data_IF_036025581684
#
_entry.id   IF_036025581684
#
_cell.length_a   1.000
_cell.length_b   1.000
_cell.length_c   1.000
_cell.angle_alpha   90.00
_cell.angle_beta   90.00
_cell.angle_gamma   90.00
#
_symmetry.space_group_name_H-M   'P 1'
#
loop_
_entity.id
_entity.type
_entity.pdbx_description
1 polymer ?
#
# COMPACT_ATOMS: atom_id res chain seq x y z
N UNK A 1 5.80 -11.05 27.03
CA UNK A 1 5.11 -11.05 25.53
C UNK A 1 3.64 -11.72 25.33
N UNK A 2 2.56 -10.82 25.00
CA UNK A 2 1.77 -11.61 24.48
C UNK A 2 1.78 -11.96 23.13
N UNK A 3 0.84 -12.84 23.17
CA UNK A 3 0.79 -13.97 21.42
C UNK A 3 0.48 -12.51 20.21
N UNK A 4 -0.19 -11.03 20.72
CA UNK A 4 -0.05 -9.62 19.38
C UNK A 4 0.87 -9.93 19.26
N UNK A 5 2.03 -9.33 20.73
CA UNK A 5 3.24 -9.14 20.10
C UNK A 5 4.32 -10.07 19.61
N UNK A 6 4.26 -11.19 19.47
CA UNK A 6 5.16 -12.04 19.41
C UNK A 6 4.59 -12.09 17.69
N UNK A 7 2.93 -12.43 17.27
CA UNK A 7 3.03 -11.83 15.85
C UNK A 7 3.29 -10.34 15.01
N UNK A 8 2.68 -9.56 15.99
CA UNK A 8 3.15 -8.16 15.86
C UNK A 8 5.14 -8.07 15.12
N UNK A 9 5.51 -8.70 15.87
CA UNK A 9 6.77 -8.73 16.22
C UNK A 9 7.71 -9.27 14.36
N UNK A 10 7.16 -10.63 14.63
CA UNK A 10 7.27 -11.34 13.43
C UNK A 10 6.62 -10.55 12.14
N UNK A 11 6.01 -10.08 12.12
CA UNK A 11 4.96 -9.09 10.83
C UNK A 11 5.62 -7.88 10.72
N UNK A 12 6.13 -6.91 11.73
CA UNK A 12 6.89 -5.77 11.41
C UNK A 12 8.78 -5.98 11.00
N UNK A 13 9.08 -7.58 11.12
CA UNK A 13 10.53 -7.67 10.70
C UNK A 13 9.91 -7.81 8.92
N UNK A 14 8.82 -8.27 8.48
CA UNK A 14 8.71 -8.63 6.76
C UNK A 14 8.40 -7.10 6.34
N UNK A 15 7.17 -6.56 6.87
CA UNK A 15 7.11 -4.88 6.71
C UNK A 15 8.28 -4.19 6.45
N UNK A 16 9.29 -4.30 7.19
CA UNK A 16 10.50 -3.91 7.65
C UNK A 16 11.23 -3.84 5.89
N UNK A 17 11.18 -4.85 5.96
CA UNK A 17 12.07 -5.83 4.64
C UNK A 17 11.07 -4.94 3.84
N UNK A 18 10.28 -4.67 3.52
CA UNK A 18 9.42 -3.91 2.35
C UNK A 18 10.15 -3.11 2.16
N UNK A 19 9.97 -1.90 3.45
CA UNK A 19 10.08 -0.62 3.31
C UNK A 19 12.10 -0.55 3.31
N UNK A 20 12.85 -1.35 3.38
CA UNK A 20 14.56 -1.54 3.64
C UNK A 20 14.28 -2.13 1.63
N UNK A 21 13.83 -2.86 0.95
CA UNK A 21 13.88 -3.50 0.09
C UNK A 21 13.08 -2.01 -1.53
N UNK A 22 12.26 -0.98 -0.79
CA UNK A 22 11.92 0.41 -1.41
C UNK A 22 13.47 1.29 -1.63
N UNK A 23 13.88 1.48 -0.17
CA UNK A 23 14.74 2.08 -0.08
C UNK A 23 15.93 1.85 -0.68
N UNK A 24 16.36 0.43 -0.55
CA UNK A 24 17.81 0.39 -1.27
C UNK A 24 17.52 0.91 -3.27
N UNK A 25 16.38 0.23 -3.72
CA UNK A 25 16.44 0.56 -4.92
C UNK A 25 16.16 1.99 -5.14
N UNK A 26 15.03 2.71 -4.46
CA UNK A 26 15.61 4.00 -4.54
C UNK A 26 16.85 4.20 -4.27
N UNK A 27 18.01 4.36 -3.41
CA UNK A 27 18.99 4.65 -3.73
C UNK A 27 19.77 4.25 -5.10
N UNK A 28 19.62 3.45 -5.61
CA UNK A 28 20.30 2.68 -6.52
C UNK A 28 19.75 3.34 -7.75
N UNK A 29 18.58 3.80 -7.60
CA UNK A 29 17.92 4.63 -8.88
C UNK A 29 18.24 6.10 -9.08
N UNK A 30 18.95 6.66 -7.45
CA UNK A 30 19.23 7.99 -7.80
C UNK A 30 20.67 8.07 -7.45
N UNK A 31 21.30 7.13 -7.22
CA UNK A 31 22.88 6.81 -7.79
C UNK A 31 23.21 6.53 -9.38
N UNK A 32 21.66 5.67 -9.89
CA UNK A 32 22.05 5.82 -11.71
C UNK A 32 21.79 6.83 -12.63
N UNK A 33 20.98 7.70 -11.64
CA UNK A 33 20.47 8.90 -12.54
C UNK A 33 20.98 9.76 -13.59
N UNK A 34 22.66 9.62 -13.43
CA UNK A 34 23.48 10.41 -14.73
C UNK A 34 22.98 9.19 -16.05
N UNK A 35 22.89 8.00 -15.79
CA UNK A 35 22.86 6.86 -17.17
C UNK A 35 21.08 6.81 -17.64
N UNK A 36 20.57 6.98 -16.13
CA UNK A 36 19.13 6.24 -16.70
C UNK A 36 17.77 7.34 -16.00
N UNK A 37 16.42 7.94 -16.82
CA UNK A 37 16.01 9.24 -16.84
C UNK A 37 14.85 8.20 -15.64
N UNK A 38 14.63 9.09 -14.25
CA UNK A 38 13.85 8.62 -13.33
C UNK A 38 12.62 8.72 -13.81
N UNK A 39 11.96 9.62 -14.35
CA UNK A 39 10.57 10.22 -14.41
C UNK A 39 10.08 10.37 -12.73
N UNK A 40 8.47 10.57 -12.91
CA UNK A 40 7.93 10.53 -11.82
C UNK A 40 6.86 9.73 -11.33
N UNK A 41 6.57 8.67 -12.26
CA UNK A 41 5.53 7.40 -12.12
C UNK A 41 6.13 6.96 -11.31
N UNK A 42 7.28 5.83 -11.39
CA UNK A 42 8.17 4.93 -10.28
C UNK A 42 8.77 5.52 -8.98
N UNK A 43 8.70 6.79 -8.77
CA UNK A 43 9.22 7.30 -7.65
C UNK A 43 7.80 7.43 -6.69
N UNK A 44 6.50 8.18 -7.24
CA UNK A 44 4.83 8.10 -7.20
C UNK A 44 4.43 6.76 -6.06
N UNK A 45 4.62 6.04 -7.13
CA UNK A 45 4.30 4.44 -6.81
C UNK A 45 4.73 4.15 -5.32
N UNK A 46 5.73 3.71 -5.76
CA UNK A 46 7.45 3.74 -4.47
C UNK A 46 6.46 4.48 -3.38
N UNK A 47 6.49 5.95 -3.12
CA UNK A 47 5.91 6.77 -2.03
C UNK A 47 4.29 5.98 -1.69
N UNK A 48 3.63 5.77 -2.58
CA UNK A 48 2.28 5.22 -2.68
C UNK A 48 2.14 3.89 -2.21
N UNK A 49 3.30 3.25 -2.38
CA UNK A 49 3.67 1.54 -1.43
C UNK A 49 3.84 1.85 -0.25
N UNK A 50 4.41 2.70 0.32
CA UNK A 50 5.31 2.96 1.78
C UNK A 50 3.70 3.44 2.08
N UNK A 51 3.21 4.01 2.04
CA UNK A 51 1.92 5.04 2.60
C UNK A 51 0.92 4.15 2.95
N UNK A 52 0.99 2.81 2.48
CA UNK A 52 -0.01 2.09 1.95
C UNK A 52 0.29 1.09 3.23
N UNK A 53 1.43 0.61 3.28
CA UNK A 53 2.47 -0.16 4.28
C UNK A 53 2.13 0.46 5.40
N UNK A 54 2.80 1.55 5.88
CA UNK A 54 2.31 2.51 6.68
C UNK A 54 0.58 2.16 7.49
N UNK A 55 -0.10 2.75 6.37
CA UNK A 55 -1.76 2.87 6.67
C UNK A 55 -1.81 0.99 7.44
N UNK A 56 -1.60 0.36 6.77
CA UNK A 56 -1.72 -1.06 7.30
C UNK A 56 -1.21 -1.41 8.74
N UNK A 57 -0.24 -0.79 8.82
CA UNK A 57 0.31 -1.11 10.50
C UNK A 57 -0.30 0.00 11.60
N UNK A 58 -0.77 0.67 11.07
CA UNK A 58 -1.89 1.97 11.81
C UNK A 58 -2.89 1.35 11.83
N UNK A 59 -3.75 0.28 11.28
CA UNK A 59 -4.81 -0.36 10.89
C UNK A 59 -4.49 -1.50 11.85
N UNK A 60 -3.63 -2.34 11.99
CA UNK A 60 -2.95 -3.29 12.69
C UNK A 60 -3.27 -3.14 13.82
N UNK A 61 -2.13 -2.12 14.33
CA UNK A 61 -1.88 -1.61 15.62
C UNK A 61 -3.56 -1.28 16.22
N UNK A 62 -4.27 -0.19 15.47
CA UNK A 62 -5.31 -0.23 16.06
C UNK A 62 -6.66 -1.13 16.60
N UNK A 63 -6.30 -2.15 15.82
CA UNK A 63 -7.81 -3.39 15.94
C UNK A 63 -6.67 -4.71 16.99
N UNK A 64 -5.28 -3.98 17.26
CA UNK A 64 -4.97 -5.11 18.10
C UNK A 64 -5.62 -5.70 18.95
N UNK A 65 -6.20 -5.02 19.88
CA UNK A 65 -7.18 -5.41 21.04
C UNK A 65 -8.48 -6.55 20.42
N UNK A 66 -8.97 -6.45 18.96
CA UNK A 66 -9.34 -7.26 18.36
C UNK A 66 -8.73 -8.09 17.86
N UNK A 67 -7.75 -8.50 17.63
CA UNK A 67 -6.75 -9.46 17.00
C UNK A 67 -6.59 -10.30 17.37
N UNK A 68 -7.69 -11.93 17.69
CA UNK A 68 -7.14 -12.55 18.40
C UNK A 68 -6.00 -13.84 17.77
N UNK A 69 -4.68 -14.38 18.32
CA UNK A 69 -3.87 -14.86 17.26
C UNK A 69 -4.21 -16.26 16.80
N UNK A 70 -4.26 -16.40 15.72
CA UNK A 70 -5.00 -17.98 15.36
C UNK A 70 -4.25 -17.91 13.79
N UNK A 71 -4.45 -19.61 13.47
CA UNK A 71 -4.21 -19.71 12.06
C UNK A 71 -4.15 -19.10 11.27
N UNK A 72 -5.58 -18.86 10.89
CA UNK A 72 -5.96 -17.96 9.80
C UNK A 72 -5.14 -16.00 10.01
N UNK A 73 -5.21 -15.82 10.69
CA UNK A 73 -4.55 -14.60 10.98
C UNK A 73 -3.40 -14.71 10.90
N UNK A 74 -2.63 -15.54 11.26
CA UNK A 74 -0.63 -15.76 11.08
C UNK A 74 -0.79 -15.87 9.39
N UNK A 75 -1.37 -16.67 8.71
CA UNK A 75 -1.26 -17.30 7.31
C UNK A 75 -1.72 -16.20 6.53
N UNK A 76 -3.22 -15.47 6.81
CA UNK A 76 -3.56 -14.05 6.47
C UNK A 76 -2.87 -13.13 6.41
N UNK A 77 -2.16 -12.90 7.29
CA UNK A 77 -0.97 -11.64 7.55
C UNK A 77 0.18 -11.88 6.62
N UNK A 78 0.75 -13.23 6.78
CA UNK A 78 2.05 -13.60 6.04
C UNK A 78 1.43 -13.59 4.24
N UNK A 79 0.66 -13.84 4.30
CA UNK A 79 0.13 -13.37 2.60
C UNK A 79 0.26 -12.01 2.08
N UNK A 80 -0.06 -11.11 2.99
CA UNK A 80 -0.75 -9.74 2.92
C UNK A 80 1.06 -9.15 3.02
N UNK A 81 2.08 -9.64 3.51
CA UNK A 81 2.94 -9.19 4.00
C UNK A 81 3.95 -9.42 2.76
N UNK A 82 4.32 -10.73 1.99
CA UNK A 82 4.61 -11.08 1.32
C UNK A 82 3.99 -10.23 -0.22
N UNK A 83 2.84 -10.25 -0.34
CA UNK A 83 2.47 -9.20 -0.95
C UNK A 83 2.91 -7.86 -1.25
N UNK A 84 3.05 -7.59 -0.24
CA UNK A 84 4.10 -5.78 0.62
C UNK A 84 5.08 -6.09 -0.36
N UNK A 85 5.63 -7.04 0.14
CA UNK A 85 7.19 -7.48 -0.17
C UNK A 85 7.76 -7.37 -1.64
N UNK A 86 6.58 -8.17 -2.40
CA UNK A 86 6.20 -8.59 -3.87
C UNK A 86 6.03 -7.53 -3.98
N UNK A 87 5.63 -6.06 -3.80
CA UNK A 87 4.77 -5.12 -4.72
C UNK A 87 6.33 -4.16 -4.30
N UNK A 88 6.92 -3.93 -3.54
CA UNK A 88 7.91 -3.49 -3.53
C UNK A 88 9.01 -3.75 -4.11
N UNK A 89 9.15 -5.19 -4.26
CA UNK A 89 10.35 -5.78 -4.97
C UNK A 89 10.15 -5.50 -6.55
N UNK A 90 8.86 -5.66 -6.92
CA UNK A 90 8.50 -5.06 -8.58
C UNK A 90 8.26 -3.37 -8.86
N UNK A 91 8.48 -2.53 -8.14
CA UNK A 91 7.86 -0.81 -7.91
C UNK A 91 9.44 -0.60 -9.18
N UNK A 92 10.36 -0.60 -8.57
CA UNK A 92 12.00 -0.55 -9.10
C UNK A 92 12.46 -1.94 -9.89
N UNK A 93 12.81 -1.52 -11.22
CA UNK A 93 13.60 -2.73 -11.79
C UNK A 93 14.89 -3.08 -11.24
N UNK A 94 15.16 -4.59 -10.73
CA UNK A 94 16.67 -4.90 -10.69
C UNK A 94 17.78 -4.23 -11.09
N UNK A 95 17.88 -3.53 -12.27
CA UNK A 95 19.07 -3.50 -13.09
C UNK A 95 17.78 -2.02 -13.97
N UNK A 96 18.34 -1.05 -13.12
CA UNK A 96 17.71 0.37 -13.83
C UNK A 96 18.62 0.84 -15.69
N UNK A 97 19.91 0.13 -15.02
CA UNK A 97 20.48 0.21 -16.66
C UNK A 97 19.74 -0.18 -17.93
N UNK A 98 19.00 -1.66 -17.73
CA UNK A 98 18.23 -2.19 -18.73
C UNK A 98 16.85 -1.62 -19.52
N UNK A 99 16.76 0.03 -18.72
CA UNK A 99 15.86 0.41 -19.14
C UNK A 99 16.00 2.32 -19.51
N UNK A 100 15.55 2.81 -20.47
CA UNK A 100 15.89 3.80 -21.14
C UNK A 100 15.30 4.54 -20.01
N UNK A 101 14.23 4.40 -19.83
CA UNK A 101 13.53 5.15 -18.36
C UNK A 101 12.75 4.49 -17.40
N UNK A 102 12.33 5.21 -16.01
CA UNK A 102 12.00 4.04 -14.97
C UNK A 102 10.42 4.03 -15.83
N UNK A 103 10.19 5.67 -16.11
CA UNK A 103 8.51 5.34 -16.54
C UNK A 103 8.29 4.14 -18.04
N UNK A 104 8.91 3.67 -18.49
CA UNK A 104 8.90 2.38 -19.23
C UNK A 104 8.33 1.37 -18.36
N UNK A 105 9.38 1.33 -17.40
CA UNK A 105 9.50 -0.18 -16.78
C UNK A 105 7.72 -0.54 -16.15
N UNK A 106 7.45 0.90 -15.18
CA UNK A 106 6.40 1.25 -14.65
C UNK A 106 4.97 0.75 -15.50
N UNK A 107 5.41 1.10 -16.97
CA UNK A 107 3.90 0.62 -17.61
C UNK A 107 3.65 -0.92 -17.92
N UNK A 108 4.89 -1.70 -18.07
CA UNK A 108 4.73 -2.89 -17.82
C UNK A 108 4.70 -3.57 -16.66
N UNK A 109 5.02 -2.47 -15.13
CA UNK A 109 5.04 -3.75 -13.94
C UNK A 109 3.47 -3.03 -13.29
N UNK A 110 3.17 -1.95 -13.66
CA UNK A 110 2.21 -1.23 -12.48
C UNK A 110 1.23 -2.30 -12.21
N UNK A 111 1.09 -2.84 -12.67
CA UNK A 111 -0.83 -3.82 -12.58
C UNK A 111 -0.17 -4.51 -11.95
N UNK A 112 0.76 -5.20 -11.88
CA UNK A 112 1.33 -6.36 -11.21
C UNK A 112 1.60 -5.64 -9.39
N UNK A 113 1.43 -4.95 -9.14
CA UNK A 113 2.33 -3.83 -8.18
C UNK A 113 1.06 -3.27 -7.47
N UNK A 114 -0.17 -2.61 -8.29
CA UNK A 114 -1.14 -2.34 -8.23
C UNK A 114 -2.28 -3.67 -7.92
N UNK A 115 -2.31 -3.98 -8.81
CA UNK A 115 -3.09 -5.10 -8.84
C UNK A 115 -3.01 -5.82 -7.27
N UNK A 116 -1.57 -6.40 -6.92
CA UNK A 116 -1.05 -6.98 -5.83
C UNK A 116 -1.78 -6.21 -4.43
N UNK A 117 -1.61 -4.98 -4.37
CA UNK A 117 -1.60 -4.20 -3.15
C UNK A 117 -2.95 -3.94 -3.17
N UNK A 118 -3.71 -4.04 -4.31
CA UNK A 118 -4.78 -4.08 -4.06
C UNK A 118 -6.11 -5.06 -3.57
N UNK A 119 -5.24 -6.33 -3.89
CA UNK A 119 -5.85 -7.54 -3.38
C UNK A 119 -5.61 -8.09 -1.97
N UNK A 120 -4.37 -7.35 -1.42
CA UNK A 120 -4.16 -7.23 0.03
C UNK A 120 -5.04 -6.21 0.59
N UNK A 121 -5.19 -4.90 0.51
CA UNK A 121 -6.55 -4.45 1.15
C UNK A 121 -8.07 -4.26 0.75
N UNK A 122 -8.33 -5.45 -0.13
CA UNK A 122 -9.05 -5.88 -0.14
C UNK A 122 -10.02 -6.98 0.82
N UNK A 123 -8.49 -7.97 0.99
CA UNK A 123 -8.52 -9.15 2.16
C UNK A 123 -9.00 -8.51 3.54
N UNK A 124 -8.13 -7.12 3.48
CA UNK A 124 -8.10 -6.29 4.98
C UNK A 124 -9.71 -5.77 4.85
N UNK A 125 -10.20 -5.22 4.23
CA UNK A 125 -11.29 -4.47 4.26
C UNK A 125 -12.38 -5.65 4.20
N UNK A 126 -12.39 -6.64 3.78
CA UNK A 126 -13.65 -7.90 4.20
C UNK A 126 -13.50 -8.27 5.69
N UNK A 127 -12.32 -8.49 6.20
CA UNK A 127 -11.89 -8.36 7.53
C UNK A 127 -12.51 -7.82 8.37
N UNK A 128 -12.22 -5.74 7.86
CA UNK A 128 -12.72 -5.16 8.81
C UNK A 128 -13.96 -5.26 9.04
N UNK A 129 -14.88 -5.05 7.62
CA UNK A 129 -16.12 -5.05 7.50
C UNK A 129 -17.28 -6.27 8.48
N UNK A 130 -16.39 -7.38 7.86
CA UNK A 130 -17.20 -8.58 8.68
C UNK A 130 -17.23 -8.36 10.32
N UNK A 131 -16.20 -7.71 11.07
CA UNK A 131 -15.75 -7.43 12.38
C UNK A 131 -16.45 -5.69 12.75
N UNK A 132 -16.95 -5.15 11.72
CA UNK A 132 -17.04 -3.78 12.17
C UNK A 132 -18.06 -3.24 11.06
N UNK A 133 -19.05 -3.56 10.61
CA UNK A 133 -20.22 -3.83 9.53
C UNK A 133 -20.68 -2.42 9.83
N UNK A 134 -19.52 -1.57 8.43
CA UNK A 134 -19.75 -0.33 8.15
C UNK A 134 -21.55 0.07 8.18
N UNK A 135 -22.28 0.87 9.12
CA UNK A 135 -23.28 1.54 8.93
C UNK A 135 -23.68 2.16 7.15
N UNK A 136 -24.75 2.99 7.23
CA UNK A 136 -24.82 4.08 6.33
C UNK A 136 -24.08 5.11 6.51
N UNK A 137 -22.83 5.19 6.49
CA UNK A 137 -22.12 6.49 7.29
C UNK A 137 -21.25 6.75 6.21
N UNK A 138 -21.70 8.19 5.31
CA UNK A 138 -21.21 8.54 3.99
C UNK A 138 -19.27 8.65 4.10
N UNK A 139 -19.25 8.98 5.41
CA UNK A 139 -17.47 9.10 5.21
C UNK A 139 -16.91 7.53 5.43
N UNK A 140 -17.30 6.49 5.37
CA UNK A 140 -16.31 5.40 5.32
C UNK A 140 -16.29 5.12 3.49
N UNK A 141 -17.56 5.25 3.14
CA UNK A 141 -18.10 4.99 1.80
C UNK A 141 -17.07 5.85 1.02
N UNK A 142 -17.30 7.07 1.13
CA UNK A 142 -16.30 8.29 0.94
C UNK A 142 -14.51 7.77 0.73
N UNK A 143 -14.05 7.63 2.08
CA UNK A 143 -12.67 6.78 1.66
C UNK A 143 -12.75 5.50 0.60
N UNK A 144 -13.52 4.83 1.22
CA UNK A 144 -13.38 3.11 0.21
C UNK A 144 -13.66 3.88 -1.05
N UNK A 145 -14.43 4.92 -1.61
CA UNK A 145 -14.48 5.33 -3.04
C UNK A 145 -13.12 5.84 -3.59
N UNK A 146 -12.37 6.73 -3.01
CA UNK A 146 -11.75 7.33 -3.10
C UNK A 146 -10.20 6.32 -3.19
N UNK A 147 -10.66 5.95 -2.30
CA UNK A 147 -9.02 4.81 -2.66
C UNK A 147 -9.34 3.69 -3.40
N UNK A 148 -10.12 2.62 -3.85
CA UNK A 148 -10.55 1.65 -4.65
C UNK A 148 -10.69 2.14 -6.08
N UNK A 149 -11.76 3.37 -6.15
CA UNK A 149 -11.78 3.62 -7.89
C UNK A 149 -10.50 4.12 -8.66
N UNK A 150 -9.92 5.15 -7.52
CA UNK A 150 -8.14 5.55 -8.18
C UNK A 150 -7.07 3.96 -8.93
N UNK A 151 -7.37 3.32 -7.65
CA UNK A 151 -6.10 1.95 -7.87
C UNK A 151 -6.84 1.11 -9.36
N UNK A 152 -8.38 0.98 -9.21
CA UNK A 152 -9.05 0.53 -10.27
C UNK A 152 -9.02 1.08 -11.60
N UNK A 153 -8.81 2.63 -11.66
CA UNK A 153 -8.30 3.23 -12.69
C UNK A 153 -6.73 2.93 -13.22
N UNK A 154 -5.67 2.90 -12.16
CA UNK A 154 -4.51 2.99 -12.55
C UNK A 154 -3.95 1.56 -13.13
N UNK A 155 -5.25 0.54 -13.04
CA UNK A 155 -4.83 -0.88 -13.53
C UNK A 155 -4.81 -0.75 -15.12
N UNK A 156 -5.99 0.33 -15.85
CA UNK A 156 -6.11 0.26 -16.79
C UNK A 156 -5.89 1.47 -17.79
N UNK A 157 -6.02 2.30 -16.78
CA UNK A 157 -4.77 3.73 -17.86
C UNK A 157 -3.19 3.26 -18.52
N UNK A 158 -3.46 4.13 -19.60
CA UNK A 158 -2.23 4.58 -20.53
C UNK A 158 -1.22 5.93 -20.77
N UNK A 159 -2.14 6.34 -19.94
CA UNK A 159 -1.68 8.24 -20.00
C UNK A 159 -0.91 8.39 -18.78
N UNK A 160 0.11 9.28 -19.03
CA UNK A 160 0.84 9.33 -18.18
C UNK A 160 0.21 10.74 -17.12
N UNK A 161 -0.29 11.60 -17.66
CA UNK A 161 -0.97 12.65 -16.63
C UNK A 161 -1.94 11.90 -15.68
N UNK A 162 -2.96 11.19 -16.46
CA UNK A 162 -3.74 10.75 -15.71
C UNK A 162 -3.58 9.45 -14.63
N UNK A 163 -2.36 8.59 -14.88
CA UNK A 163 -1.93 8.50 -13.52
C UNK A 163 -0.93 9.06 -12.64
N UNK A 164 0.07 10.06 -12.91
CA UNK A 164 0.19 11.20 -11.93
C UNK A 164 -0.69 11.74 -11.36
N UNK A 165 -2.04 11.85 -11.90
CA UNK A 165 -3.16 12.24 -11.35
C UNK A 165 -3.84 11.67 -10.01
N UNK A 166 -3.75 10.03 -10.38
CA UNK A 166 -4.67 9.23 -9.59
C UNK A 166 -3.57 8.88 -8.07
N UNK A 167 -2.43 9.18 -8.86
CA UNK A 167 -1.43 8.47 -7.81
C UNK A 167 -1.73 9.60 -6.91
N UNK A 168 -1.50 11.03 -6.96
CA UNK A 168 -1.88 12.25 -6.76
C UNK A 168 -2.76 12.13 -5.53
N UNK A 169 -4.15 11.54 -6.41
CA UNK A 169 -5.22 12.05 -4.92
C UNK A 169 -5.10 10.47 -4.35
N UNK A 170 -4.27 9.53 -4.46
CA UNK A 170 -4.08 8.34 -3.56
C UNK A 170 -3.26 9.04 -2.36
N UNK A 171 -1.78 9.45 -2.85
CA UNK A 171 -1.32 10.25 -1.67
C UNK A 171 -1.98 11.21 -1.11
N UNK A 172 -2.48 12.51 -1.61
CA UNK A 172 -3.39 13.31 -1.01
C UNK A 172 -4.76 12.80 -0.28
N UNK A 173 -5.05 11.51 -0.07
CA UNK A 173 -6.43 10.90 0.58
C UNK A 173 -5.55 10.08 1.62
N UNK A 174 -4.07 9.91 1.74
CA UNK A 174 -3.42 9.27 2.79
C UNK A 174 -3.03 10.61 3.92
N UNK A 175 -2.74 11.60 2.92
CA UNK A 175 -2.30 13.04 3.98
C UNK A 175 -3.83 13.40 4.89
N UNK A 176 -4.40 13.12 3.80
CA UNK A 176 -6.18 14.21 4.38
C UNK A 176 -6.69 13.49 5.25
N UNK A 177 -6.34 11.53 5.51
CA UNK A 177 -7.61 10.98 6.68
C UNK A 177 -7.07 11.61 7.83
N UNK A 178 -6.10 11.75 8.40
CA UNK A 178 -6.05 11.94 9.91
C UNK A 178 -7.00 13.26 9.91
N UNK A 179 -7.03 13.78 9.39
CA UNK A 179 -8.17 15.44 8.99
C UNK A 179 -9.14 15.19 8.86
N UNK A 180 -9.63 14.23 8.42
CA UNK A 180 -10.91 13.49 8.12
C UNK A 180 -11.98 14.13 9.16
N UNK A 181 -13.06 14.12 9.21
CA UNK A 181 -13.98 13.90 9.99
C UNK A 181 -14.36 12.59 10.61
N UNK A 182 -13.83 12.30 11.82
CA UNK A 182 -13.92 11.32 12.90
C UNK A 182 -15.14 10.43 12.75
N UNK A 183 -15.76 9.68 11.90
CA UNK A 183 -16.88 8.91 12.46
C UNK A 183 -17.00 8.14 13.15
N UNK A 184 -17.17 7.50 13.65
CA UNK A 184 -17.33 6.95 15.00
C UNK A 184 -17.26 5.39 14.68
N UNK A 185 -17.14 4.81 13.49
CA UNK A 185 -16.85 3.69 12.51
C UNK A 185 -14.99 4.31 12.39
N UNK A 186 -14.73 5.85 12.27
CA UNK A 186 -13.54 5.58 11.66
C UNK A 186 -12.30 5.56 12.56
N UNK A 187 -12.80 6.10 14.13
CA UNK A 187 -12.39 5.76 16.04
C UNK A 187 -12.19 4.48 16.05
N UNK A 188 -13.09 3.28 15.56
CA UNK A 188 -13.23 2.37 15.95
C UNK A 188 -12.55 1.18 15.10
N UNK A 189 -11.94 1.55 14.13
CA UNK A 189 -10.80 0.63 12.77
C UNK A 189 -9.76 1.66 12.98
N UNK A 190 -9.17 2.43 13.77
CA UNK A 190 -8.21 3.21 13.81
C UNK A 190 -7.90 3.85 12.06
N UNK A 191 -8.59 4.35 11.60
CA UNK A 191 -8.42 4.82 10.04
C UNK A 191 -9.15 6.76 10.11
#
# INVERSE_FOLDING_TARGET
MSDFEFFFSFYGLLLGLAVAEVAVKLADAIGSRKRVVIGWLTPLLAVFILFDLAGFWMWAWANRNGLTVSWMLVLGGLIVAVTYFLAAALVFPRRADEWPTLDEYYWQHKRFVVGGNMAANVVVTIFTFMRYPPGATFWVWFFQIAYYVPLIALLFTKRRRVDLGLLAVLLLGYLYAPFAPTSDWGAMTGL
#
